data_IF_534410014238
#
_entry.id   IF_534410014238
#
_cell.length_a   1.000
_cell.length_b   1.000
_cell.length_c   1.000
_cell.angle_alpha   90.00
_cell.angle_beta   90.00
_cell.angle_gamma   90.00
#
_symmetry.space_group_name_H-M   'P 1'
#
loop_
_entity.id
_entity.type
_entity.pdbx_description
1 polymer ?
#
# COMPACT_ATOMS: atom_id res chain seq x y z
N UNK A 1 -12.17 -3.45 -15.53
CA UNK A 1 -11.63 -2.60 -14.24
C UNK A 1 -10.27 -3.45 -13.96
N UNK A 2 -9.15 -1.87 -13.62
CA UNK A 2 -8.25 -2.69 -13.22
C UNK A 2 -7.69 -3.78 -11.90
N UNK A 3 -8.80 -4.09 -11.54
CA UNK A 3 -8.51 -4.85 -10.02
C UNK A 3 -9.21 -6.36 -10.09
N UNK A 4 -10.27 -6.72 -10.53
CA UNK A 4 -11.27 -7.26 -10.88
C UNK A 4 -11.07 -8.68 -10.40
N UNK A 5 -9.41 -9.25 -10.25
CA UNK A 5 -8.76 -10.16 -9.84
C UNK A 5 -8.65 -10.43 -8.16
N UNK A 6 -8.68 -8.90 -7.05
CA UNK A 6 -8.36 -8.99 -5.95
C UNK A 6 -9.12 -8.84 -5.24
N UNK A 7 -9.20 -9.91 -4.66
CA UNK A 7 -9.59 -10.28 -3.27
C UNK A 7 -9.65 -9.83 -1.74
N UNK A 8 -8.39 -9.67 -1.47
CA UNK A 8 -8.02 -9.32 0.17
C UNK A 8 -7.46 -7.95 0.01
N UNK A 9 -7.42 -7.22 1.00
CA UNK A 9 -6.81 -5.91 0.75
C UNK A 9 -6.24 -5.57 2.23
N UNK A 10 -4.54 -5.53 2.44
CA UNK A 10 -4.32 -5.67 3.55
C UNK A 10 -4.27 -4.51 4.26
N UNK A 11 -5.20 -3.62 5.36
CA UNK A 11 -5.43 -2.78 6.40
C UNK A 11 -5.39 -2.67 8.06
N UNK A 12 -4.60 -1.99 8.60
CA UNK A 12 -4.54 -1.69 9.90
C UNK A 12 -4.42 -2.83 10.24
N UNK A 13 -3.36 -3.70 9.77
CA UNK A 13 -2.59 -5.11 10.45
C UNK A 13 -3.51 -6.42 9.80
N UNK A 14 -4.64 -6.18 9.65
CA UNK A 14 -5.75 -7.05 9.12
C UNK A 14 -5.49 -6.99 7.75
N UNK A 15 -6.40 -8.39 7.14
CA UNK A 15 -6.66 -8.76 5.71
C UNK A 15 -8.02 -8.89 5.61
N UNK A 16 -8.70 -7.50 4.77
CA UNK A 16 -9.97 -7.15 4.92
C UNK A 16 -10.63 -7.85 3.29
N UNK A 17 -11.68 -7.75 3.00
CA UNK A 17 -12.40 -8.39 1.68
C UNK A 17 -12.31 -6.80 0.65
N UNK A 18 -11.96 -6.97 -0.29
CA UNK A 18 -11.90 -5.89 -1.20
C UNK A 18 -12.67 -5.13 -1.33
N UNK A 19 -14.37 -5.00 -0.88
CA UNK A 19 -15.49 -4.51 -0.85
C UNK A 19 -15.24 -3.60 0.63
N UNK A 20 -14.62 -4.12 1.55
CA UNK A 20 -14.70 -3.69 2.67
C UNK A 20 -13.64 -2.89 3.23
N UNK A 21 -12.19 -2.34 2.24
CA UNK A 21 -11.45 -1.64 2.12
C UNK A 21 -12.12 -0.09 1.94
N UNK A 22 -12.77 0.33 3.11
CA UNK A 22 -13.34 1.57 2.86
C UNK A 22 -12.58 2.63 3.98
N UNK A 23 -12.85 4.11 3.18
CA UNK A 23 -12.37 5.17 3.92
C UNK A 23 -13.40 6.42 3.88
N UNK A 24 -13.40 7.36 5.17
CA UNK A 24 -14.99 7.94 4.95
C UNK A 24 -14.36 8.89 4.04
N UNK A 25 -15.89 9.72 3.54
CA UNK A 25 -15.74 10.68 2.56
C UNK A 25 -14.40 11.84 3.02
N UNK A 26 -15.09 12.57 4.54
CA UNK A 26 -14.17 13.14 4.61
C UNK A 26 -12.43 13.18 5.33
N UNK A 27 -12.14 11.96 4.85
CA UNK A 27 -10.85 11.50 5.32
C UNK A 27 -9.58 12.34 4.27
N UNK A 28 -8.63 13.44 5.15
CA UNK A 28 -8.26 13.89 5.38
C UNK A 28 -6.95 13.85 3.85
N UNK A 29 -6.69 12.83 3.69
CA UNK A 29 -5.69 12.34 2.60
C UNK A 29 -6.21 12.83 1.02
N UNK A 30 -8.00 12.61 1.11
CA UNK A 30 -8.64 12.87 -0.06
C UNK A 30 -8.80 14.79 -0.15
N UNK A 31 -8.60 15.50 0.67
CA UNK A 31 -8.89 16.54 0.62
C UNK A 31 -7.55 17.57 0.54
N UNK A 32 -6.30 16.97 1.25
CA UNK A 32 -5.39 17.45 1.69
C UNK A 32 -3.90 17.17 0.76
N UNK A 33 -4.38 16.12 0.30
CA UNK A 33 -3.27 15.27 -0.19
C UNK A 33 -2.36 13.96 0.80
N UNK A 34 -2.48 14.69 1.92
CA UNK A 34 -1.55 13.89 3.08
C UNK A 34 -1.53 12.57 3.10
N UNK A 35 -0.88 11.70 2.34
CA UNK A 35 -0.69 10.19 2.25
C UNK A 35 1.09 10.24 1.38
N UNK A 36 1.10 9.21 1.83
CA UNK A 36 2.45 8.64 1.21
C UNK A 36 2.43 7.17 1.03
N UNK A 37 3.03 6.52 -0.65
CA UNK A 37 2.57 5.51 -1.31
C UNK A 37 3.59 5.31 -1.60
N UNK A 38 3.75 3.44 -2.03
CA UNK A 38 4.52 3.13 -3.16
C UNK A 38 4.42 1.96 -3.80
N UNK A 39 4.82 1.87 -5.35
CA UNK A 39 4.59 1.21 -6.26
C UNK A 39 5.92 0.27 -6.33
N UNK A 40 5.14 -1.38 -6.13
CA UNK A 40 6.04 -2.01 -5.77
C UNK A 40 5.86 -3.62 -6.68
N UNK A 41 6.83 -4.04 -7.48
CA UNK A 41 6.36 -5.21 -8.29
C UNK A 41 6.46 -6.28 -7.35
N UNK A 42 6.08 -7.53 -7.69
CA UNK A 42 7.04 -9.33 -7.45
C UNK A 42 6.63 -9.68 -8.74
N UNK A 43 7.60 -10.85 -8.92
CA UNK A 43 7.78 -11.28 -10.28
C UNK A 43 7.81 -12.65 -10.32
N UNK A 44 7.47 -13.31 -10.95
CA UNK A 44 7.79 -14.71 -11.97
C UNK A 44 9.01 -15.07 -11.57
N UNK A 45 9.88 -16.17 -10.52
CA UNK A 45 11.20 -16.64 -10.83
C UNK A 45 11.05 -18.13 -10.75
N UNK A 46 12.56 -18.34 -10.89
CA UNK A 46 12.61 -20.31 -10.93
C UNK A 46 12.83 -20.45 -9.39
N UNK A 47 12.56 -19.81 -8.59
CA UNK A 47 12.68 -19.87 -7.19
C UNK A 47 11.32 -19.60 -6.19
N UNK A 48 10.22 -19.53 -7.69
CA UNK A 48 8.56 -19.07 -7.10
C UNK A 48 8.69 -17.44 -7.18
N UNK A 49 7.22 -16.74 -6.80
CA UNK A 49 7.49 -15.10 -6.58
C UNK A 49 7.82 -14.66 -5.97
N UNK A 50 8.81 -13.56 -6.04
CA UNK A 50 9.64 -12.19 -5.45
C UNK A 50 9.39 -11.10 -5.51
N UNK A 51 9.25 -10.22 -4.77
CA UNK A 51 9.08 -9.00 -4.01
C UNK A 51 10.66 -8.45 -4.82
N UNK A 52 10.50 -7.60 -5.53
CA UNK A 52 12.16 -7.24 -5.92
C UNK A 52 12.43 -5.54 -5.09
N UNK A 53 13.55 -5.56 -4.64
CA UNK A 53 14.23 -4.31 -3.37
C UNK A 53 12.94 -4.12 -2.20
N UNK A 54 12.08 -4.98 -2.12
CA UNK A 54 11.40 -5.11 -0.91
C UNK A 54 11.67 -4.11 0.37
N UNK A 55 12.83 -3.75 1.03
CA UNK A 55 13.42 -3.84 2.07
C UNK A 55 13.79 -1.83 1.61
N UNK A 56 14.46 -2.20 0.44
CA UNK A 56 14.08 -0.75 0.18
C UNK A 56 12.95 0.22 -0.53
N UNK A 57 12.12 -0.19 -0.56
CA UNK A 57 11.31 0.15 -1.06
C UNK A 57 10.23 0.59 0.52
N UNK A 58 10.36 -0.27 1.29
CA UNK A 58 9.88 0.12 2.69
C UNK A 58 10.73 1.36 3.43
N UNK A 59 11.77 1.22 3.26
CA UNK A 59 13.03 2.40 4.12
C UNK A 59 11.88 3.48 3.37
N UNK A 60 12.11 3.41 1.77
CA UNK A 60 11.36 4.71 1.38
C UNK A 60 10.44 5.34 1.69
N UNK A 61 9.41 3.87 1.94
CA UNK A 61 7.83 4.53 2.25
C UNK A 61 7.77 5.26 3.61
N UNK A 62 8.74 4.51 4.93
CA UNK A 62 9.26 5.08 6.09
C UNK A 62 9.39 6.40 6.04
N UNK A 63 10.60 6.68 5.37
CA UNK A 63 11.32 7.75 4.99
C UNK A 63 10.07 9.17 4.73
N UNK A 64 9.35 8.82 3.54
CA UNK A 64 8.31 9.41 2.60
C UNK A 64 7.73 9.82 4.16
N UNK A 65 7.08 8.91 5.00
CA UNK A 65 6.05 9.55 6.00
C UNK A 65 6.86 10.40 7.43
N UNK A 66 7.89 10.19 7.41
CA UNK A 66 8.55 10.75 8.33
C UNK A 66 9.52 12.39 8.25
N UNK A 67 8.93 12.16 6.64
CA UNK A 67 9.04 13.89 6.16
C UNK A 67 8.05 14.25 6.61
N UNK A 68 7.14 14.06 6.66
CA UNK A 68 5.96 14.64 7.25
C UNK A 68 5.11 14.74 8.24
N UNK A 69 6.54 14.23 8.96
CA UNK A 69 5.70 13.99 10.52
C UNK A 69 5.24 13.27 10.80
N UNK A 70 4.74 12.00 9.81
CA UNK A 70 3.70 11.12 10.36
C UNK A 70 4.60 10.09 11.07
N UNK A 71 3.50 9.80 12.36
CA UNK A 71 3.56 8.70 13.03
C UNK A 71 3.19 7.32 12.95
#
# INVERSE_FOLDING_TARGET
>A
MAFEDVKKIWMNGKLVDFADAKVHVFTHALHYGSGVFEGIRCYRTARGPAVFRLDEHLDRLFWSGKMYRME
#
